data_IF_012911326868
#
_entry.id   IF_012911326868
#
_cell.length_a   1.000
_cell.length_b   1.000
_cell.length_c   1.000
_cell.angle_alpha   90.00
_cell.angle_beta   90.00
_cell.angle_gamma   90.00
#
_symmetry.space_group_name_H-M   'P 1'
#
loop_
_entity.id
_entity.type
_entity.pdbx_description
1 polymer ?
#
# COMPACT_ATOMS: atom_id res chain seq x y z
N UNK A 1 10.06 -9.68 -42.03
CA UNK A 1 9.34 -8.81 -42.05
C UNK A 1 8.34 -8.67 -40.80
N UNK A 2 8.59 -7.92 -39.70
CA UNK A 2 7.92 -7.74 -38.50
C UNK A 2 6.59 -7.36 -38.82
N UNK A 3 5.41 -8.22 -38.20
CA UNK A 3 3.84 -8.09 -38.01
C UNK A 3 4.06 -8.35 -36.75
N UNK A 4 3.32 -6.83 -36.03
CA UNK A 4 2.84 -6.77 -34.64
C UNK A 4 1.62 -7.17 -34.19
N UNK A 5 1.66 -8.65 -33.52
CA UNK A 5 0.30 -9.05 -32.85
C UNK A 5 0.30 -9.21 -31.66
N UNK A 6 -1.15 -8.46 -30.91
CA UNK A 6 -1.63 -8.50 -30.22
C UNK A 6 -1.74 -9.59 -28.89
N UNK A 7 -1.30 -9.28 -27.69
CA UNK A 7 -1.63 -10.05 -26.78
C UNK A 7 -3.20 -10.33 -26.39
N UNK A 8 -3.66 -11.25 -26.60
CA UNK A 8 -4.91 -11.96 -26.07
C UNK A 8 -4.65 -13.19 -25.20
N UNK A 9 -4.93 -13.30 -23.80
CA UNK A 9 -4.97 -14.34 -22.99
C UNK A 9 -5.76 -15.11 -23.48
N UNK A 10 -6.12 -16.54 -23.48
CA UNK A 10 -6.48 -17.57 -24.02
C UNK A 10 -6.56 -17.96 -22.46
N UNK A 11 -7.76 -18.60 -21.82
CA UNK A 11 -7.85 -19.44 -20.98
C UNK A 11 -7.88 -20.91 -21.54
N UNK A 12 -7.25 -21.64 -21.85
CA UNK A 12 -7.43 -23.46 -21.70
C UNK A 12 -8.76 -23.84 -21.25
N UNK A 13 -9.91 -23.71 -21.69
CA UNK A 13 -10.53 -24.60 -21.48
C UNK A 13 -11.97 -24.76 -22.73
N UNK A 14 -11.68 -26.06 -23.25
CA UNK A 14 -12.61 -26.59 -24.76
C UNK A 14 -13.91 -26.07 -24.31
N UNK A 15 -14.46 -25.19 -25.47
CA UNK A 15 -15.43 -25.70 -26.55
C UNK A 15 -15.45 -24.26 -26.89
N UNK A 16 -15.38 -24.24 -28.31
CA UNK A 16 -16.40 -24.23 -29.17
C UNK A 16 -17.18 -22.40 -29.62
N UNK A 17 -16.32 -21.54 -30.60
CA UNK A 17 -16.68 -20.80 -31.39
C UNK A 17 -17.71 -19.43 -31.53
N UNK A 18 -17.64 -18.46 -30.84
CA UNK A 18 -18.22 -17.19 -31.94
C UNK A 18 -17.18 -16.08 -31.94
N UNK A 19 -17.22 -14.96 -33.04
CA UNK A 19 -16.39 -14.34 -33.79
C UNK A 19 -17.51 -12.95 -33.22
N UNK A 20 -16.40 -12.24 -33.35
CA UNK A 20 -16.69 -10.55 -32.62
C UNK A 20 -17.34 -9.45 -33.25
N UNK A 21 -18.15 -8.66 -31.97
CA UNK A 21 -19.02 -7.02 -32.44
C UNK A 21 -17.94 -6.28 -30.95
N UNK A 22 -17.12 -5.28 -32.04
CA UNK A 22 -16.31 -3.99 -31.27
C UNK A 22 -17.32 -3.17 -30.40
N UNK A 23 -16.58 -2.91 -28.96
CA UNK A 23 -17.15 -1.95 -28.20
C UNK A 23 -15.63 -1.41 -27.47
N UNK A 24 -15.34 -0.67 -27.49
CA UNK A 24 -14.43 0.54 -27.31
C UNK A 24 -14.25 0.80 -25.80
N UNK A 25 -12.76 0.45 -25.26
CA UNK A 25 -12.65 0.14 -24.18
C UNK A 25 -11.58 1.27 -23.78
N UNK A 26 -11.16 2.04 -22.88
CA UNK A 26 -10.17 2.90 -22.61
C UNK A 26 -9.31 2.02 -21.58
N UNK A 27 -7.43 2.28 -22.06
CA UNK A 27 -6.74 1.38 -21.23
C UNK A 27 -6.62 2.24 -19.70
N UNK A 28 -7.11 1.49 -18.63
CA UNK A 28 -6.73 1.60 -17.34
C UNK A 28 -5.01 1.22 -17.39
N UNK A 29 -4.38 2.77 -16.63
CA UNK A 29 -2.72 1.98 -16.49
C UNK A 29 -2.24 1.18 -15.36
N UNK A 30 -1.40 0.24 -15.69
CA UNK A 30 -1.10 -0.90 -14.49
C UNK A 30 -0.42 0.39 -13.62
N UNK A 31 -0.58 -0.45 -12.15
CA UNK A 31 0.37 0.08 -11.25
C UNK A 31 1.69 0.09 -11.45
N UNK A 32 2.56 0.48 -11.27
CA UNK A 32 4.10 0.19 -10.91
C UNK A 32 4.80 -1.23 -10.50
N UNK A 33 4.08 -1.92 -9.09
CA UNK A 33 4.64 -2.71 -8.79
C UNK A 33 4.03 -4.18 -9.90
N UNK A 34 3.00 -3.69 -10.35
CA UNK A 34 2.51 -4.94 -11.87
C UNK A 34 3.43 -4.46 -13.14
N UNK A 35 3.38 -3.84 -13.35
CA UNK A 35 4.97 -3.24 -14.34
C UNK A 35 5.95 -3.58 -13.89
N UNK A 36 6.44 -3.54 -13.29
CA UNK A 36 7.87 -4.22 -12.55
C UNK A 36 7.67 -5.19 -12.62
N UNK A 37 6.39 -6.41 -11.67
CA UNK A 37 6.35 -7.89 -12.20
C UNK A 37 6.45 -8.02 -13.41
N UNK A 38 5.88 -7.71 -14.12
CA UNK A 38 5.71 -7.82 -15.13
C UNK A 38 6.75 -7.94 -16.20
N UNK A 39 7.74 -6.73 -16.23
CA UNK A 39 9.25 -6.85 -16.64
C UNK A 39 10.34 -7.34 -16.24
N UNK A 40 10.60 -7.74 -14.62
CA UNK A 40 11.44 -7.80 -14.32
C UNK A 40 11.78 -9.98 -14.13
N UNK A 41 9.95 -10.29 -14.30
CA UNK A 41 9.61 -11.62 -14.40
C UNK A 41 9.23 -12.06 -15.85
N UNK A 42 9.81 -11.21 -16.91
CA UNK A 42 9.98 -11.98 -18.40
C UNK A 42 10.71 -13.30 -18.16
N UNK A 43 11.75 -13.32 -17.20
CA UNK A 43 12.95 -14.85 -17.50
C UNK A 43 12.63 -15.92 -16.12
N UNK A 44 11.48 -15.88 -15.52
CA UNK A 44 11.26 -17.01 -15.13
C UNK A 44 10.01 -17.09 -16.04
N UNK A 45 10.02 -18.03 -16.99
CA UNK A 45 9.49 -18.54 -17.75
C UNK A 45 8.75 -20.17 -17.04
N UNK A 46 7.34 -19.87 -16.97
CA UNK A 46 6.34 -20.96 -16.75
C UNK A 46 6.37 -21.36 -14.81
N UNK A 47 7.08 -20.84 -14.35
CA UNK A 47 7.47 -20.87 -13.25
C UNK A 47 6.32 -20.05 -12.50
N UNK A 48 5.44 -18.75 -12.67
CA UNK A 48 4.78 -18.00 -12.26
C UNK A 48 3.71 -18.01 -12.93
N UNK A 49 2.98 -18.82 -13.42
CA UNK A 49 1.49 -19.38 -14.62
C UNK A 49 0.83 -19.03 -12.69
N UNK A 50 1.44 -19.61 -11.66
CA UNK A 50 0.52 -19.62 -10.48
C UNK A 50 0.35 -18.89 -9.39
N UNK A 51 1.26 -17.47 -9.90
CA UNK A 51 1.11 -16.47 -9.32
C UNK A 51 0.11 -15.22 -9.58
N UNK A 52 -1.09 -15.25 -9.31
CA UNK A 52 -2.28 -14.25 -9.59
C UNK A 52 -2.11 -13.06 -9.10
N UNK A 53 -1.41 -11.91 -9.61
CA UNK A 53 -1.16 -10.41 -9.15
C UNK A 53 -2.90 -10.12 -9.59
N UNK A 54 -3.31 -10.29 -8.30
CA UNK A 54 -4.73 -9.87 -8.01
C UNK A 54 -4.75 -8.41 -8.16
N UNK A 55 -5.49 -7.55 -8.94
CA UNK A 55 -5.92 -6.10 -8.84
C UNK A 55 -7.96 -6.00 -9.16
N UNK A 56 -8.09 -5.73 -7.71
CA UNK A 56 -9.38 -5.61 -7.44
C UNK A 56 -10.34 -4.18 -7.70
N UNK A 57 -9.64 -3.62 -8.23
CA UNK A 57 -10.93 -2.68 -8.95
C UNK A 57 -11.11 -2.86 -10.49
N UNK A 58 -11.96 -3.89 -10.81
CA UNK A 58 -13.08 -4.28 -12.18
C UNK A 58 -14.44 -3.44 -11.51
N UNK A 59 -14.44 -2.26 -11.83
CA UNK A 59 -15.94 -1.70 -12.23
C UNK A 59 -16.17 -2.05 -13.56
N UNK A 60 -17.32 -3.17 -13.22
CA UNK A 60 -18.36 -3.39 -14.73
C UNK A 60 -19.52 -2.19 -14.90
N UNK A 61 -19.74 -1.91 -15.23
CA UNK A 61 -21.12 -1.14 -16.28
C UNK A 61 -21.89 -2.50 -16.26
N UNK A 62 -22.34 -3.10 -15.35
CA UNK A 62 -23.65 -3.71 -15.68
C UNK A 62 -24.84 -3.25 -16.15
N UNK A 63 -24.99 -3.43 -17.49
CA UNK A 63 -26.00 -3.17 -18.45
C UNK A 63 -27.51 -3.86 -17.96
N UNK A 64 -28.19 -3.63 -17.32
CA UNK A 64 -29.55 -3.93 -17.23
C UNK A 64 -30.31 -2.46 -16.07
N UNK A 65 -31.45 -2.41 -17.53
CA UNK A 65 -32.44 -1.15 -17.19
C UNK A 65 -33.36 -1.81 -16.04
N UNK A 66 -33.20 -1.51 -14.70
CA UNK A 66 -34.24 -1.63 -13.91
C UNK A 66 -34.65 -1.84 -12.46
N UNK A 67 -32.61 -1.89 -12.01
CA UNK A 67 -33.11 -2.30 -10.42
C UNK A 67 -31.95 -1.05 -10.26
N UNK A 68 -32.51 -0.75 -8.56
CA UNK A 68 -32.21 0.01 -7.57
C UNK A 68 -30.28 0.00 -7.75
N UNK A 69 -29.68 0.83 -7.91
CA UNK A 69 -27.97 0.77 -7.95
C UNK A 69 -27.86 0.31 -6.46
N UNK A 70 -26.88 -0.66 -6.28
CA UNK A 70 -26.01 -1.01 -5.25
C UNK A 70 -24.99 -1.52 -5.67
N UNK A 71 -23.77 -0.47 -5.10
CA UNK A 71 -22.55 -0.69 -5.53
C UNK A 71 -21.52 -2.01 -4.62
N UNK A 72 -22.53 -2.93 -5.00
CA UNK A 72 -21.57 -4.37 -4.24
C UNK A 72 -20.67 -4.98 -5.12
N UNK A 73 -19.17 -4.85 -4.84
CA UNK A 73 -17.97 -5.23 -4.98
C UNK A 73 -17.95 -6.30 -4.77
N UNK A 74 -18.06 -7.12 -6.10
CA UNK A 74 -18.02 -8.32 -6.10
C UNK A 74 -16.37 -9.10 -5.40
N UNK A 75 -16.14 -8.74 -4.51
CA UNK A 75 -14.61 -9.39 -3.43
C UNK A 75 -14.86 -11.01 -3.16
N UNK A 76 -15.91 -11.53 -3.14
CA UNK A 76 -16.59 -12.31 -2.87
C UNK A 76 -15.72 -14.28 -3.28
N UNK A 77 -14.73 -14.32 -4.15
CA UNK A 77 -14.58 -15.61 -5.05
C UNK A 77 -13.21 -15.56 -5.70
N UNK A 78 -12.49 -14.94 -5.33
CA UNK A 78 -10.68 -15.69 -6.07
C UNK A 78 -9.61 -16.13 -5.68
N UNK A 79 -9.87 -15.95 -4.25
CA UNK A 79 -8.59 -16.08 -3.36
C UNK A 79 -9.09 -17.86 -3.24
N UNK A 80 -10.03 -17.69 -2.96
CA UNK A 80 -10.76 -19.24 -2.73
C UNK A 80 -10.53 -20.37 -3.66
N UNK A 81 -10.83 -19.82 -4.68
CA UNK A 81 -11.25 -20.98 -5.58
C UNK A 81 -10.09 -21.88 -6.76
N UNK A 82 -8.51 -21.14 -6.75
CA UNK A 82 -7.65 -21.14 -7.59
C UNK A 82 -5.89 -21.62 -7.28
N UNK A 83 -5.94 -22.17 -5.62
CA UNK A 83 -4.45 -22.35 -4.87
C UNK A 83 -3.75 -21.45 -5.65
N UNK A 84 -3.56 -19.99 -5.72
CA UNK A 84 -2.52 -19.58 -5.91
C UNK A 84 -1.65 -18.72 -5.13
N UNK A 85 -0.72 -18.27 -5.67
CA UNK A 85 0.14 -17.86 -4.46
C UNK A 85 -0.40 -15.86 -4.48
N UNK A 86 -0.26 -15.00 -4.05
CA UNK A 86 -1.08 -13.91 -3.49
C UNK A 86 -0.07 -12.72 -3.73
N UNK A 87 0.43 -11.43 -4.59
CA UNK A 87 0.54 -10.71 -3.75
C UNK A 87 -0.06 -9.37 -3.95
N UNK A 88 -0.64 -8.94 -3.13
CA UNK A 88 -1.48 -7.63 -3.49
C UNK A 88 -0.85 -6.31 -2.31
N UNK A 89 -1.07 -5.31 -3.53
CA UNK A 89 -0.37 -3.81 -3.71
C UNK A 89 -1.06 -3.44 -2.25
N UNK A 90 -2.86 -3.04 -2.51
CA UNK A 90 -3.32 -2.30 -1.36
C UNK A 90 -5.04 -3.33 -1.59
N UNK A 91 -5.34 -3.14 -0.01
CA UNK A 91 -6.94 -3.52 -0.68
C UNK A 91 -7.85 -2.50 -0.14
N UNK A 92 -8.92 -2.19 -0.55
CA UNK A 92 -9.90 -1.22 -0.75
C UNK A 92 -10.58 -0.66 0.69
N UNK A 93 -11.02 -1.50 1.63
CA UNK A 93 -11.43 -1.23 2.63
C UNK A 93 -11.01 -2.56 3.90
N UNK A 94 -11.14 -2.00 5.18
CA UNK A 94 -10.84 -3.16 6.25
C UNK A 94 -11.56 -4.52 5.71
N UNK A 95 -12.88 -4.31 5.43
CA UNK A 95 -13.87 -5.50 5.16
C UNK A 95 -12.93 -6.04 4.05
N UNK A 96 -12.76 -5.28 3.05
CA UNK A 96 -11.89 -6.35 2.24
C UNK A 96 -10.55 -7.36 2.91
N UNK A 97 -10.11 -6.20 3.53
CA UNK A 97 -9.06 -7.19 3.96
C UNK A 97 -9.00 -8.03 4.97
N UNK A 98 -10.13 -8.39 5.84
CA UNK A 98 -10.27 -8.93 6.31
C UNK A 98 -10.77 -10.41 5.90
N UNK A 99 -11.59 -10.58 4.77
CA UNK A 99 -11.57 -11.29 3.84
C UNK A 99 -10.64 -12.11 3.49
N UNK A 100 -9.77 -11.06 2.74
CA UNK A 100 -8.63 -11.80 1.72
C UNK A 100 -7.44 -12.74 3.39
N UNK A 101 -7.39 -11.67 4.59
CA UNK A 101 -6.33 -12.35 5.96
C UNK A 101 -7.13 -13.53 5.83
N UNK A 102 -8.97 -13.71 5.63
CA UNK A 102 -8.94 -15.16 6.44
C UNK A 102 -9.23 -16.21 5.74
N UNK A 103 -9.02 -15.60 4.22
CA UNK A 103 -8.74 -16.47 3.29
C UNK A 103 -7.20 -17.01 2.85
N UNK A 104 -6.06 -16.40 3.47
CA UNK A 104 -4.48 -16.27 3.77
C UNK A 104 -4.47 -17.52 4.72
N UNK A 105 -5.20 -17.49 5.91
CA UNK A 105 -5.22 -17.98 6.99
C UNK A 105 -5.89 -19.57 6.46
N UNK A 106 -6.87 -19.89 5.85
CA UNK A 106 -7.42 -21.20 5.52
C UNK A 106 -6.44 -21.65 4.67
N UNK A 107 -5.48 -21.12 3.39
CA UNK A 107 -4.84 -21.39 2.80
C UNK A 107 -3.09 -21.31 2.86
N UNK A 108 -2.61 -21.77 4.15
CA UNK A 108 -1.25 -21.39 4.34
C UNK A 108 0.14 -21.62 4.05
N UNK A 109 -0.40 -22.69 2.94
CA UNK A 109 0.78 -23.14 2.24
C UNK A 109 1.32 -22.21 1.02
N UNK A 110 -0.10 -21.00 0.61
CA UNK A 110 -0.20 -20.26 -0.27
C UNK A 110 0.70 -18.96 -0.05
N UNK A 111 1.70 -18.66 -0.50
CA UNK A 111 2.22 -17.19 -0.54
C UNK A 111 1.11 -16.10 -0.42
N UNK A 112 1.16 -15.65 0.59
CA UNK A 112 0.24 -14.53 0.77
C UNK A 112 0.72 -13.03 1.33
N UNK A 113 1.48 -12.14 0.58
CA UNK A 113 1.92 -11.00 1.12
C UNK A 113 1.16 -10.17 0.27
N UNK A 114 1.97 -8.31 1.07
CA UNK A 114 1.35 -7.51 0.88
C UNK A 114 2.23 -6.46 -0.03
N UNK A 115 1.69 -5.83 -0.40
CA UNK A 115 3.07 -5.29 -1.16
C UNK A 115 3.67 -3.54 -0.69
N UNK A 116 3.80 -3.88 0.59
CA UNK A 116 4.49 -3.02 1.68
C UNK A 116 6.02 -2.78 0.98
N UNK A 117 6.47 -2.21 0.24
CA UNK A 117 7.80 -2.65 -0.04
C UNK A 117 8.97 -1.50 0.60
N UNK A 118 8.31 -0.95 2.03
CA UNK A 118 9.94 -0.08 2.22
C UNK A 118 9.99 -1.03 3.79
N UNK A 119 9.28 -2.41 3.80
CA UNK A 119 10.35 -3.52 4.83
C UNK A 119 11.47 -4.00 4.14
N UNK A 120 11.58 -4.01 2.77
CA UNK A 120 12.69 -4.35 2.03
C UNK A 120 13.95 -3.66 1.53
N UNK A 121 13.45 -2.22 2.14
CA UNK A 121 14.60 -1.03 2.20
C UNK A 121 15.48 -1.39 2.80
N UNK A 122 17.15 -1.50 2.39
CA UNK A 122 18.00 -1.97 3.07
C UNK A 122 18.65 -1.50 4.59
N UNK A 123 17.78 0.18 4.29
CA UNK A 123 17.53 1.02 5.67
C UNK A 123 17.07 1.04 6.39
N UNK A 124 16.00 0.13 6.48
CA UNK A 124 14.71 -0.36 7.24
C UNK A 124 15.04 -1.68 7.97
N UNK A 125 15.53 -2.28 7.24
CA UNK A 125 16.07 -3.22 7.24
C UNK A 125 17.07 -3.26 8.30
N UNK A 126 18.53 -2.38 8.16
CA UNK A 126 19.67 -2.34 9.09
C UNK A 126 19.00 -1.56 10.45
N UNK A 127 18.02 -0.55 10.25
CA UNK A 127 17.83 0.26 11.96
C UNK A 127 16.89 -0.55 12.45
N UNK A 128 16.05 -1.91 11.74
CA UNK A 128 15.28 -2.66 12.82
C UNK A 128 16.13 -3.53 13.46
N UNK A 129 17.32 -3.88 13.12
CA UNK A 129 18.19 -4.92 13.23
C UNK A 129 18.62 -4.05 14.67
N UNK A 130 19.35 -3.17 14.61
CA UNK A 130 19.66 -1.84 15.47
C UNK A 130 19.27 -1.39 16.34
N UNK A 131 17.66 -1.38 16.35
CA UNK A 131 16.84 -1.49 17.26
C UNK A 131 16.45 -2.56 18.34
N UNK A 132 16.41 -3.86 17.50
CA UNK A 132 17.04 -5.14 18.35
C UNK A 132 17.89 -5.07 19.06
N UNK A 133 19.23 -4.56 18.43
CA UNK A 133 20.93 -5.11 19.26
C UNK A 133 21.06 -3.62 20.46
N UNK A 134 19.98 -2.83 20.58
CA UNK A 134 19.64 -1.95 21.26
C UNK A 134 20.59 -0.67 21.29
N UNK A 135 20.81 -0.75 19.71
CA UNK A 135 21.00 1.22 19.71
C UNK A 135 20.90 2.34 20.31
N UNK A 136 19.57 2.38 20.24
CA UNK A 136 18.46 3.17 20.90
C UNK A 136 18.32 3.13 21.80
N UNK A 137 18.69 2.02 22.60
CA UNK A 137 17.88 2.01 24.30
C UNK A 137 16.79 1.50 24.17
N UNK A 138 15.51 2.08 24.97
CA UNK A 138 14.31 2.07 25.24
C UNK A 138 13.76 3.29 24.06
N UNK A 139 12.68 2.65 23.13
CA UNK A 139 12.18 3.38 21.84
C UNK A 139 11.42 4.29 22.81
N UNK A 140 11.32 5.78 22.42
CA UNK A 140 10.82 6.74 22.99
C UNK A 140 9.58 7.71 22.36
N UNK A 141 10.05 7.87 20.64
CA UNK A 141 9.39 9.02 20.05
C UNK A 141 9.96 8.40 18.65
N UNK A 142 8.58 8.58 17.61
CA UNK A 142 9.14 8.04 16.18
C UNK A 142 8.59 9.08 15.29
N UNK A 143 9.27 9.77 14.53
CA UNK A 143 8.98 11.30 13.84
C UNK A 143 9.32 10.66 12.29
N UNK A 144 8.18 11.04 11.53
CA UNK A 144 7.91 10.84 10.07
C UNK A 144 7.61 11.74 9.43
N UNK A 145 8.41 12.37 8.85
CA UNK A 145 8.03 13.66 7.43
C UNK A 145 8.00 12.70 6.10
N UNK A 146 6.82 13.22 5.20
CA UNK A 146 7.09 13.00 4.10
C UNK A 146 6.79 14.39 2.82
N UNK A 147 7.44 14.65 1.90
CA UNK A 147 7.02 15.68 1.77
C UNK A 147 7.03 15.45 0.30
N UNK A 148 6.48 15.95 -0.81
CA UNK A 148 6.09 15.89 -1.88
C UNK A 148 5.17 16.73 -2.71
N UNK A 149 5.61 16.90 -4.20
CA UNK A 149 4.26 17.92 -4.88
C UNK A 149 3.20 17.22 -4.92
N UNK A 150 2.32 17.34 -5.22
CA UNK A 150 0.81 17.12 -5.93
C UNK A 150 0.63 15.87 -6.32
N UNK A 151 0.24 14.95 -5.45
CA UNK A 151 -0.50 13.22 -6.25
C UNK A 151 -1.30 13.35 -6.66
N UNK A 152 -1.96 14.62 -7.40
CA UNK A 152 -2.93 14.81 -8.36
C UNK A 152 -2.13 14.53 -10.23
N UNK A 153 -2.91 13.69 -10.77
CA UNK A 153 -2.88 13.51 -12.25
C UNK A 153 -3.64 14.92 -13.23
N UNK A 154 -3.23 15.03 -14.07
CA UNK A 154 -4.01 16.27 -15.12
C UNK A 154 -5.22 15.81 -15.30
N UNK A 155 -5.70 14.26 -14.98
CA UNK A 155 -7.43 14.12 -15.00
C UNK A 155 -7.67 13.75 -13.60
N UNK A 156 -9.14 13.54 -13.59
CA UNK A 156 -10.03 13.29 -12.53
C UNK A 156 -9.60 11.65 -12.57
N UNK A 157 -9.80 11.18 -11.23
CA UNK A 157 -9.54 9.63 -11.03
C UNK A 157 -9.98 9.69 -9.82
N UNK A 158 -9.81 8.00 -9.24
CA UNK A 158 -9.91 7.66 -7.78
C UNK A 158 -9.17 8.10 -6.81
N UNK A 159 -7.74 8.77 -7.42
CA UNK A 159 -7.33 9.08 -6.34
C UNK A 159 -7.43 10.79 -6.09
N UNK A 160 -8.52 11.41 -6.68
CA UNK A 160 -8.98 12.86 -6.23
C UNK A 160 -10.04 12.41 -5.26
N UNK A 161 -10.73 11.13 -4.68
CA UNK A 161 -11.64 11.48 -4.18
C UNK A 161 -11.44 10.23 -2.67
N UNK A 162 -11.83 10.97 -1.48
CA UNK A 162 -12.02 10.70 -0.56
C UNK A 162 -12.78 8.84 -0.31
N UNK A 163 -13.49 9.02 -0.75
CA UNK A 163 -14.76 7.88 -0.72
C UNK A 163 -13.67 6.71 -1.46
N UNK A 164 -13.14 6.98 -2.35
CA UNK A 164 -12.77 6.11 -3.48
C UNK A 164 -11.28 5.46 -3.17
N UNK A 165 -10.88 6.02 -2.14
CA UNK A 165 -9.71 5.54 -1.46
C UNK A 165 -8.20 6.53 -1.73
N UNK A 166 -8.68 7.68 -2.63
CA UNK A 166 -7.93 8.77 -2.84
C UNK A 166 -7.15 9.25 -1.62
N UNK A 167 -6.22 10.62 -1.67
CA UNK A 167 -5.51 10.91 -0.61
C UNK A 167 -4.26 10.49 -0.03
N UNK A 168 -3.43 11.24 0.46
CA UNK A 168 -2.02 11.32 0.65
C UNK A 168 -1.94 10.52 2.20
N UNK A 169 -3.50 10.16 2.96
CA UNK A 169 -3.14 9.34 4.46
C UNK A 169 -3.57 8.37 3.57
N UNK A 170 -4.14 7.62 2.79
CA UNK A 170 -4.55 6.20 2.15
C UNK A 170 -3.69 5.74 1.16
N UNK A 171 -3.02 6.59 1.16
CA UNK A 171 -1.75 6.70 -0.22
C UNK A 171 -0.52 6.54 0.21
N UNK A 172 -0.21 6.57 1.12
CA UNK A 172 1.63 7.09 1.81
C UNK A 172 1.11 6.49 2.98
N UNK A 173 0.22 7.18 3.68
CA UNK A 173 0.17 6.81 5.37
C UNK A 173 -0.20 5.11 5.67
N UNK A 174 -0.75 4.94 5.43
CA UNK A 174 -1.27 2.88 5.12
C UNK A 174 0.92 2.82 5.21
N UNK A 175 1.85 3.05 4.38
CA UNK A 175 2.74 2.12 4.50
C UNK A 175 3.62 2.96 5.46
N UNK A 176 3.42 3.84 5.85
CA UNK A 176 4.11 4.87 7.21
C UNK A 176 3.71 4.04 8.28
N UNK A 177 2.16 3.53 8.59
CA UNK A 177 1.91 3.12 9.57
C UNK A 177 2.48 1.58 9.57
N UNK A 178 2.49 0.93 8.66
CA UNK A 178 3.37 -0.64 7.87
C UNK A 178 4.55 -0.23 8.91
N UNK A 179 5.34 0.89 7.88
CA UNK A 179 6.79 0.53 8.72
C UNK A 179 6.67 0.96 10.34
N UNK A 180 6.46 2.25 10.49
CA UNK A 180 6.09 1.77 12.29
C UNK A 180 5.86 0.69 13.16
N UNK A 181 4.98 0.36 12.65
CA UNK A 181 4.83 -1.70 13.20
C UNK A 181 5.62 -2.29 13.37
N UNK A 182 6.38 -2.25 11.93
CA UNK A 182 7.21 -3.01 11.52
C UNK A 182 8.68 -2.70 12.44
N UNK A 183 9.21 -1.68 12.19
CA UNK A 183 10.75 -1.33 13.10
C UNK A 183 10.40 -0.72 15.10
N UNK A 184 9.05 -0.74 15.44
CA UNK A 184 8.94 -0.97 16.39
C UNK A 184 8.28 -2.48 17.19
N UNK A 185 7.83 -2.67 16.52
CA UNK A 185 7.07 -4.26 16.57
C UNK A 185 5.91 -4.15 17.92
N UNK A 186 5.69 -2.91 17.95
CA UNK A 186 3.99 -2.92 18.51
C UNK A 186 2.88 -1.88 17.90
N UNK A 187 1.75 -2.09 18.02
CA UNK A 187 0.64 -1.75 18.14
C UNK A 187 0.09 -0.15 18.25
N UNK A 188 -0.41 0.38 17.39
CA UNK A 188 -0.94 1.64 18.09
C UNK A 188 -2.13 1.36 18.70
N UNK A 189 -2.50 2.21 20.09
CA UNK A 189 -3.45 1.82 20.92
C UNK A 189 -4.73 3.11 20.40
N UNK A 190 -4.11 4.37 20.18
CA UNK A 190 -4.73 5.43 20.38
C UNK A 190 -4.38 6.42 19.12
N UNK A 191 -5.13 7.34 18.57
CA UNK A 191 -4.50 7.97 17.76
C UNK A 191 -5.03 9.35 17.35
N UNK A 192 -4.66 10.43 17.17
CA UNK A 192 -5.29 11.94 17.19
C UNK A 192 -4.93 12.44 15.33
N UNK A 193 -5.78 12.68 14.61
CA UNK A 193 -5.17 13.19 13.53
C UNK A 193 -6.23 14.11 12.64
N UNK A 194 -5.16 15.22 12.12
CA UNK A 194 -5.80 16.19 10.91
C UNK A 194 -5.85 16.02 9.68
N UNK A 195 -6.94 15.96 9.00
CA UNK A 195 -6.27 15.87 7.28
C UNK A 195 -7.08 17.38 6.52
N UNK A 196 -6.65 17.92 5.10
CA UNK A 196 -7.08 18.72 4.94
C UNK A 196 -7.17 18.62 3.23
N UNK A 197 -7.60 18.93 2.66
CA UNK A 197 -7.78 19.21 1.08
C UNK A 197 -7.81 20.96 1.14
N UNK A 198 -6.16 21.34 0.86
CA UNK A 198 -6.27 22.59 0.35
C UNK A 198 -6.72 22.91 -1.27
N UNK A 199 -6.42 22.02 -2.09
CA UNK A 199 -6.65 22.07 -3.39
C UNK A 199 -7.84 21.35 -4.02
N UNK A 200 -8.93 21.92 -3.93
CA UNK A 200 -10.11 21.37 -4.53
C UNK A 200 -10.00 21.30 -5.89
N UNK A 201 -9.80 22.28 -6.95
CA UNK A 201 -9.79 22.50 -8.04
C UNK A 201 -8.38 22.50 -8.72
N UNK A 202 -7.89 22.31 -10.01
CA UNK A 202 -7.12 22.53 -10.97
C UNK A 202 -7.36 23.01 -12.23
N UNK A 203 -6.46 23.83 -13.00
CA UNK A 203 -6.59 23.94 -13.95
C UNK A 203 -7.45 22.91 -15.05
N UNK A 204 -6.95 21.67 -14.92
CA UNK A 204 -7.41 20.88 -15.62
C UNK A 204 -8.68 19.72 -14.69
N UNK A 205 -8.73 20.05 -13.46
CA UNK A 205 -9.71 19.12 -12.68
C UNK A 205 -10.38 20.96 -12.33
N UNK A 206 -11.48 21.01 -12.84
CA UNK A 206 -12.50 22.04 -12.68
C UNK A 206 -13.88 21.52 -13.06
N UNK A 207 -14.98 22.29 -12.85
CA UNK A 207 -16.27 22.19 -12.59
C UNK A 207 -17.13 21.09 -12.09
N UNK A 208 -18.17 20.73 -12.02
CA UNK A 208 -19.11 19.88 -11.03
C UNK A 208 -18.22 18.58 -9.85
N UNK A 209 -16.94 18.07 -10.51
CA UNK A 209 -16.32 17.31 -9.68
C UNK A 209 -15.23 17.95 -8.64
N UNK A 210 -15.26 18.41 -7.45
CA UNK A 210 -14.37 19.04 -6.70
C UNK A 210 -13.45 17.34 -6.44
N UNK A 211 -12.29 17.92 -5.91
CA UNK A 211 -11.33 17.16 -5.34
C UNK A 211 -11.59 16.95 -3.89
N UNK A 212 -11.72 15.84 -3.04
CA UNK A 212 -12.03 15.79 -1.80
C UNK A 212 -11.08 14.68 -1.03
N UNK A 213 -9.89 14.37 -1.57
CA UNK A 213 -8.80 13.81 -0.93
C UNK A 213 -7.88 14.55 -0.22
N UNK A 214 -7.26 14.67 0.50
CA UNK A 214 -6.45 15.16 1.84
C UNK A 214 -5.14 15.85 0.86
N UNK A 215 -4.51 16.21 0.78
CA UNK A 215 -3.09 16.87 0.32
C UNK A 215 -1.98 17.33 1.40
N UNK A 216 -3.08 17.32 2.78
CA UNK A 216 -2.15 17.64 3.85
C UNK A 216 -2.68 16.63 5.07
N UNK A 217 -2.12 15.59 5.64
CA UNK A 217 -2.66 14.84 6.55
C UNK A 217 -1.53 14.82 7.75
N UNK A 218 -1.31 15.21 8.92
CA UNK A 218 -0.37 15.17 10.31
C UNK A 218 -1.48 14.15 11.36
N UNK A 219 -0.64 13.38 11.69
CA UNK A 219 -1.33 12.25 12.78
C UNK A 219 0.07 12.36 13.70
N UNK A 220 -0.72 11.78 15.02
CA UNK A 220 -0.38 10.93 16.40
C UNK A 220 -0.73 10.09 16.60
N UNK A 221 -0.23 8.89 16.75
CA UNK A 221 -0.27 7.51 17.60
C UNK A 221 0.45 6.86 18.93
N UNK A 222 -0.08 6.85 19.44
CA UNK A 222 0.46 6.06 20.95
C UNK A 222 0.80 4.66 20.60
N UNK A 223 1.60 3.77 20.74
CA UNK A 223 1.58 2.70 20.41
C UNK A 223 1.37 1.57 22.02
N UNK A 224 0.78 0.12 22.15
CA UNK A 224 1.04 -0.10 23.39
C UNK A 224 2.33 -0.22 24.17
N UNK A 225 3.40 -0.09 24.05
CA UNK A 225 4.31 0.54 24.62
C UNK A 225 4.74 1.91 25.67
N UNK A 226 3.79 2.64 24.77
CA UNK A 226 3.89 3.76 25.37
C UNK A 226 4.39 5.37 24.03
N UNK A 227 5.68 4.65 23.57
CA UNK A 227 5.97 5.20 22.26
C UNK A 227 5.67 6.13 21.49
N UNK A 228 5.70 7.46 21.36
CA UNK A 228 4.64 8.33 20.70
C UNK A 228 5.31 8.35 19.33
N UNK A 229 4.26 8.04 18.15
CA UNK A 229 5.06 8.43 17.12
C UNK A 229 4.31 9.77 16.45
N UNK A 230 4.94 10.78 15.32
CA UNK A 230 4.01 11.58 14.92
C UNK A 230 4.53 11.69 13.64
N UNK A 231 3.54 11.88 12.45
CA UNK A 231 3.72 11.52 11.04
C UNK A 231 2.97 12.94 10.50
N UNK A 232 3.62 13.60 9.15
CA UNK A 232 3.56 14.52 8.55
C UNK A 232 3.54 14.12 7.23
N UNK A 233 2.34 14.30 6.29
CA UNK A 233 2.02 14.00 4.93
C UNK A 233 1.70 15.29 4.52
N UNK A 234 2.62 15.51 3.79
CA UNK A 234 2.95 17.02 2.97
C UNK A 234 2.91 16.93 1.48
N UNK A 235 1.95 16.89 0.76
CA UNK A 235 1.92 17.10 -0.63
C UNK A 235 2.04 18.28 -1.57
N UNK A 236 1.82 18.90 -0.88
CA UNK A 236 2.37 20.78 -1.42
C UNK A 236 3.26 21.35 -1.54
N UNK A 237 4.47 20.60 -0.93
CA UNK A 237 5.78 20.62 -1.39
C UNK A 237 6.55 20.56 -2.65
N UNK A 238 6.86 21.84 -3.64
CA UNK A 238 6.81 21.34 -4.86
C UNK A 238 8.87 20.74 -4.61
N UNK A 239 8.94 20.38 -5.80
CA UNK A 239 10.10 19.53 -5.88
C UNK A 239 10.45 17.85 -5.95
N UNK A 240 11.32 17.79 -5.25
CA UNK A 240 11.40 15.74 -5.00
C UNK A 240 11.26 15.58 -4.09
N UNK A 241 10.18 14.51 -4.27
CA UNK A 241 10.30 13.24 -2.97
C UNK A 241 11.17 13.12 -2.08
N UNK A 242 10.75 13.44 -0.61
CA UNK A 242 11.86 13.69 0.47
C UNK A 242 11.11 13.10 1.94
N UNK A 243 11.79 11.82 2.56
CA UNK A 243 10.94 11.30 3.01
C UNK A 243 12.18 11.08 4.33
N UNK A 244 11.83 11.53 5.27
CA UNK A 244 12.95 11.44 6.67
C UNK A 244 11.83 10.73 7.60
N UNK A 245 12.54 9.36 8.57
CA UNK A 245 12.10 8.46 9.70
C UNK A 245 13.00 8.60 10.82
N UNK A 246 12.21 9.35 11.57
CA UNK A 246 13.73 8.89 13.18
C UNK A 246 12.98 8.18 13.76
N UNK A 247 13.73 7.94 14.43
CA UNK A 247 13.63 7.00 15.57
C UNK A 247 14.47 7.36 16.92
N UNK A 248 13.97 7.83 18.27
CA UNK A 248 14.87 8.20 19.01
C UNK A 248 14.19 7.62 20.36
N UNK A 249 15.14 6.75 20.94
CA UNK A 249 15.51 6.22 22.30
C UNK A 249 16.02 6.89 23.72
N UNK A 250 16.32 6.35 24.31
CA UNK A 250 17.06 6.57 25.50
C UNK A 250 18.52 6.49 25.57
N UNK A 251 19.02 6.20 24.24
CA UNK A 251 20.30 5.91 24.45
C UNK A 251 21.06 6.35 22.99
N UNK A 252 19.86 7.41 22.06
CA UNK A 252 20.67 7.83 21.05
C UNK A 252 19.21 7.45 19.96
N UNK A 253 19.37 8.03 18.80
CA UNK A 253 18.53 7.93 17.61
C UNK A 253 19.32 7.23 16.64
N UNK A 254 18.01 7.06 15.20
CA UNK A 254 18.65 6.61 13.97
C UNK A 254 17.95 6.91 13.48
N UNK A 255 17.93 7.54 12.01
CA UNK A 255 17.54 8.06 11.20
C UNK A 255 17.91 8.02 9.80
N UNK A 256 16.73 7.74 8.63
CA UNK A 256 16.46 7.11 7.51
C UNK A 256 15.76 8.54 6.57
N UNK A 257 16.96 9.39 5.87
CA UNK A 257 16.62 9.78 5.15
C UNK A 257 17.02 9.37 3.52
N UNK A 258 15.99 9.66 2.91
CA UNK A 258 15.25 8.86 2.03
C UNK A 258 15.86 7.07 1.81
N UNK A 259 16.83 7.10 1.55
CA UNK A 259 17.48 5.26 1.01
C UNK A 259 18.92 5.44 2.36
N UNK A 260 19.33 6.07 2.99
CA UNK A 260 20.41 6.24 3.53
C UNK A 260 20.27 6.39 5.00
N UNK A 261 20.86 5.66 5.84
CA UNK A 261 20.62 5.23 7.30
C UNK A 261 21.82 6.18 7.83
N UNK A 262 21.68 6.91 9.07
CA UNK A 262 22.62 7.30 9.76
C UNK A 262 22.19 7.05 11.31
N UNK A 263 23.16 6.92 12.25
CA UNK A 263 22.88 6.71 13.86
C UNK A 263 23.65 8.50 14.51
N UNK A 264 23.12 8.04 15.68
CA UNK A 264 23.71 9.43 16.44
C UNK A 264 23.80 8.48 18.02
N UNK A 265 24.42 8.35 18.73
CA UNK A 265 24.43 8.03 19.74
C UNK A 265 24.20 8.94 21.14
N UNK A 266 23.85 9.36 22.55
CA UNK A 266 23.53 10.29 23.09
C UNK A 266 25.02 10.83 23.77
N UNK A 267 26.26 9.63 23.95
CA UNK A 267 27.40 10.27 23.84
C UNK A 267 28.23 10.78 22.78
N UNK A 268 27.58 11.31 21.66
CA UNK A 268 28.38 11.79 20.52
C UNK A 268 27.11 12.74 19.76
N UNK A 269 28.33 13.93 19.67
CA UNK A 269 28.06 15.20 18.87
C UNK A 269 27.02 14.88 17.46
N UNK A 270 28.10 13.90 16.66
CA UNK A 270 28.28 13.34 15.11
C UNK A 270 27.27 12.22 15.13
N UNK A 271 26.67 12.71 13.45
CA UNK A 271 25.77 11.91 12.90
C UNK A 271 26.58 11.17 12.19
N UNK A 272 27.01 9.86 12.94
CA UNK A 272 27.47 8.49 11.70
C UNK A 272 26.85 8.26 10.42
N UNK A 273 27.09 8.04 9.59
CA UNK A 273 26.40 7.15 8.38
C UNK A 273 26.34 5.17 8.40
N UNK A 274 25.56 5.10 9.00
CA UNK A 274 25.55 3.89 9.20
C UNK A 274 25.49 2.72 8.08
N UNK A 275 24.31 3.21 7.02
CA UNK A 275 24.17 2.54 5.77
C UNK A 275 24.21 3.36 4.23
N UNK A 276 24.88 3.36 3.50
CA UNK A 276 25.13 4.07 2.06
C UNK A 276 23.96 2.65 1.23
N UNK A 277 23.27 2.98 0.70
CA UNK A 277 22.80 2.44 -0.18
C UNK A 277 23.20 2.90 -1.89
N UNK A 278 24.13 2.55 -1.75
CA UNK A 278 24.84 2.75 -3.41
C UNK A 278 24.82 1.35 -4.55
N UNK A 279 23.59 0.86 -4.54
CA UNK A 279 22.98 -0.41 -5.32
C UNK A 279 22.54 0.64 -6.59
N UNK A 280 23.18 -0.02 -7.82
CA UNK A 280 22.80 0.25 -9.26
C UNK A 280 21.75 0.17 -9.50
N UNK A 281 20.20 0.96 -9.86
CA UNK A 281 18.92 0.77 -10.35
C UNK A 281 19.42 1.20 -11.81
N UNK A 282 19.42 -0.08 -12.40
CA UNK A 282 19.65 -0.25 -14.09
C UNK A 282 18.49 0.13 -14.65
N UNK A 283 18.48 0.34 -15.90
CA UNK A 283 17.19 0.52 -16.41
C UNK A 283 16.80 -0.42 -17.03
N UNK A 284 17.67 -1.28 -17.35
CA UNK A 284 17.55 -2.77 -18.32
C UNK A 284 16.57 -3.00 -17.10
N UNK A 285 16.04 -2.82 -15.82
CA UNK A 285 14.96 -3.58 -15.18
C UNK A 285 13.45 -3.12 -15.01
N UNK A 286 13.36 -2.07 -15.77
CA UNK A 286 12.67 -0.99 -15.64
C UNK A 286 12.11 0.14 -17.11
N UNK A 287 10.96 0.55 -17.07
CA UNK A 287 11.05 1.68 -18.10
C UNK A 287 11.72 2.80 -17.48
N UNK A 288 11.90 3.39 -18.38
CA UNK A 288 12.88 5.00 -17.63
C UNK A 288 11.43 5.53 -17.12
N UNK A 289 10.38 5.44 -17.58
CA UNK A 289 9.39 6.15 -16.54
C UNK A 289 9.13 5.92 -15.47
N UNK A 290 9.41 5.01 -14.81
CA UNK A 290 9.34 3.99 -13.72
C UNK A 290 10.52 5.01 -12.40
N UNK A 291 11.24 5.62 -13.39
CA UNK A 291 12.40 6.55 -12.36
C UNK A 291 11.61 7.84 -12.19
N UNK A 292 10.99 8.57 -13.49
CA UNK A 292 10.66 9.83 -12.69
C UNK A 292 9.01 9.97 -12.13
N UNK A 293 8.32 9.09 -12.36
CA UNK A 293 7.15 8.92 -11.48
C UNK A 293 7.19 8.26 -10.07
N UNK A 294 8.21 7.66 -9.66
CA UNK A 294 8.18 6.98 -8.10
C UNK A 294 9.29 7.08 -7.43
N UNK A 295 8.89 7.80 -6.41
CA UNK A 295 10.20 8.06 -5.17
C UNK A 295 11.36 7.05 -4.92
N UNK A 296 12.42 7.04 -5.31
CA UNK A 296 13.50 6.37 -4.97
C UNK A 296 13.07 5.01 -4.55
N UNK A 297 12.94 5.55 -2.40
CA UNK A 297 12.73 4.43 -1.52
C UNK A 297 11.60 3.25 -1.83
N UNK A 298 10.58 3.78 -2.95
CA UNK A 298 9.67 3.33 -3.03
C UNK A 298 9.59 2.30 -4.24
N UNK A 299 10.35 2.76 -4.81
CA UNK A 299 11.32 1.77 -6.06
C UNK A 299 12.40 0.93 -5.72
N UNK A 300 13.10 1.28 -4.87
CA UNK A 300 14.47 0.06 -4.10
C UNK A 300 13.61 -0.90 -3.61
N UNK A 301 12.65 -0.34 -2.75
CA UNK A 301 11.89 -1.30 -2.06
C UNK A 301 11.26 -2.30 -2.77
N UNK A 302 10.73 -1.91 -3.76
CA UNK A 302 10.12 -3.06 -4.88
C UNK A 302 10.69 -3.85 -5.91
N UNK A 303 12.05 -3.54 -6.05
CA UNK A 303 13.45 -4.26 -7.03
C UNK A 303 13.68 -5.44 -5.70
N UNK A 304 13.72 -5.24 -4.62
CA UNK A 304 14.63 -5.71 -3.16
C UNK A 304 13.16 -6.76 -2.96
N UNK A 305 12.24 -6.62 -3.13
CA UNK A 305 10.97 -7.37 -3.04
C UNK A 305 10.88 -8.33 -3.92
N UNK A 306 10.91 -7.56 -5.14
CA UNK A 306 10.60 -8.87 -6.18
C UNK A 306 11.62 -9.62 -6.23
N UNK A 307 13.34 -9.14 -5.95
CA UNK A 307 14.24 -10.17 -5.83
C UNK A 307 14.14 -11.21 -4.50
N UNK A 308 13.35 -10.85 -3.58
CA UNK A 308 12.64 -11.56 -2.49
C UNK A 308 11.76 -12.76 -2.94
N UNK A 309 10.99 -12.43 -3.28
CA UNK A 309 9.97 -13.43 -3.55
C UNK A 309 10.86 -14.13 -4.95
N UNK A 310 11.79 -13.78 -5.98
CA UNK A 310 12.25 -14.76 -7.05
C UNK A 310 12.96 -15.92 -6.21
N UNK A 311 14.04 -15.38 -5.06
CA UNK A 311 14.93 -16.46 -4.32
C UNK A 311 13.94 -17.32 -3.37
N UNK A 312 12.63 -17.02 -3.23
CA UNK A 312 11.74 -18.25 -2.50
C UNK A 312 11.57 -19.25 -3.69
N UNK A 313 11.09 -19.01 -5.07
CA UNK A 313 11.09 -19.95 -5.78
C UNK A 313 12.52 -20.62 -6.44
N UNK A 314 13.42 -19.80 -6.50
CA UNK A 314 14.49 -19.99 -7.13
C UNK A 314 15.27 -22.09 -6.80
N UNK A 315 15.32 -22.16 -5.75
CA UNK A 315 15.34 -23.30 -5.37
C UNK A 315 14.43 -24.47 -5.00
N UNK A 316 13.28 -24.59 -5.79
CA UNK A 316 11.97 -25.40 -5.77
C UNK A 316 12.10 -26.60 -6.57
N UNK A 317 11.97 -27.79 -6.16
CA UNK A 317 11.92 -28.97 -7.65
C UNK A 317 10.45 -28.66 -7.48
N UNK A 318 9.09 -28.43 -6.16
CA UNK A 318 8.06 -28.39 -6.73
C UNK A 318 7.85 -27.24 -7.28
N UNK A 319 6.95 -27.21 -8.17
CA UNK A 319 6.73 -25.62 -8.73
C UNK A 319 5.45 -24.77 -7.74
N UNK A 320 4.61 -25.81 -6.71
CA UNK A 320 3.71 -25.22 -5.96
C UNK A 320 4.36 -24.93 -4.33
N UNK A 321 5.93 -25.16 -4.18
CA UNK A 321 6.45 -25.15 -2.99
C UNK A 321 7.46 -23.39 -2.93
N UNK A 322 7.49 -23.36 -1.94
CA UNK A 322 7.92 -22.09 -1.56
C UNK A 322 8.36 -21.74 -0.58
N UNK A 323 10.23 -21.32 -0.61
CA UNK A 323 10.81 -21.10 0.91
C UNK A 323 10.39 -19.85 1.78
N UNK A 324 10.17 -19.77 2.62
CA UNK A 324 9.11 -18.69 3.37
C UNK A 324 10.32 -17.61 3.89
N UNK A 325 11.99 -17.73 3.97
CA UNK A 325 12.76 -17.40 4.86
C UNK A 325 13.08 -15.97 3.87
N UNK A 326 12.96 -15.82 3.01
CA UNK A 326 13.56 -14.45 2.03
C UNK A 326 12.46 -13.69 2.19
N UNK A 327 11.11 -13.91 2.49
CA UNK A 327 10.04 -13.21 2.50
C UNK A 327 9.44 -12.98 4.35
N UNK A 328 10.34 -13.30 4.61
CA UNK A 328 10.04 -13.41 6.52
C UNK A 328 9.62 -12.13 6.92
N UNK A 329 10.12 -10.78 6.12
CA UNK A 329 9.65 -9.55 6.55
C UNK A 329 8.57 -8.64 5.68
N UNK A 330 7.90 -9.94 4.69
CA UNK A 330 6.66 -8.99 3.89
C UNK A 330 5.57 -9.06 5.06
N UNK A 331 5.10 -7.82 4.19
CA UNK A 331 3.60 -7.35 4.94
C UNK A 331 2.63 -8.55 4.92
N UNK A 332 1.87 -9.04 5.81
CA UNK A 332 0.51 -9.80 5.79
C UNK A 332 -0.91 -9.32 5.65
N UNK A 333 -1.65 -9.96 5.07
CA UNK A 333 -2.91 -9.37 5.18
C UNK A 333 -3.41 -8.88 6.78
N UNK A 334 -3.01 -9.22 7.60
CA UNK A 334 -3.31 -8.78 9.02
C UNK A 334 -2.53 -7.15 9.26
N UNK A 335 -1.47 -7.40 8.39
CA UNK A 335 -0.81 -6.20 8.85
C UNK A 335 -1.58 -4.79 7.68
N UNK A 336 -1.87 -5.27 6.58
CA UNK A 336 -2.65 -4.71 5.65
C UNK A 336 -4.28 -4.22 6.75
N UNK A 337 -4.84 -5.18 7.31
CA UNK A 337 -6.05 -5.06 7.97
C UNK A 337 -5.75 -3.84 9.56
N UNK A 338 -4.61 -4.35 10.32
CA UNK A 338 -4.50 -3.13 10.96
C UNK A 338 -4.26 -1.86 10.19
N UNK A 339 -3.08 -1.53 9.35
CA UNK A 339 -3.01 -0.49 8.79
C UNK A 339 -4.22 0.58 8.27
N UNK A 340 -5.41 -0.58 7.79
CA UNK A 340 -6.45 -0.12 6.90
C UNK A 340 -7.64 0.55 8.93
N UNK A 341 -7.53 -0.34 9.84
CA UNK A 341 -8.34 0.13 10.58
C UNK A 341 -7.38 1.35 11.60
N UNK A 342 -6.37 1.69 11.14
CA UNK A 342 -6.00 2.98 11.95
C UNK A 342 -5.84 4.04 10.95
N UNK A 343 -5.85 3.68 9.42
CA UNK A 343 -6.57 4.95 8.78
C UNK A 343 -7.56 5.01 8.88
N UNK A 344 -9.10 4.23 9.40
CA UNK A 344 -10.66 4.49 9.57
C UNK A 344 -10.31 5.60 10.47
N UNK A 345 -9.39 5.01 11.70
CA UNK A 345 -9.62 5.71 13.00
C UNK A 345 -9.16 6.88 12.87
N UNK A 346 -7.84 7.23 12.01
CA UNK A 346 -7.39 8.50 12.00
C UNK A 346 -8.66 9.12 11.74
N UNK A 347 -9.31 9.03 10.25
CA UNK A 347 -10.53 9.19 9.48
C UNK A 347 -11.56 9.75 10.57
N UNK A 348 -11.83 9.16 11.61
CA UNK A 348 -13.04 9.58 12.77
C UNK A 348 -12.41 10.41 13.78
N UNK A 349 -11.11 10.59 13.58
CA UNK A 349 -10.51 11.52 14.45
C UNK A 349 -10.44 12.81 14.15
N UNK A 350 -10.31 13.06 13.03
CA UNK A 350 -10.43 14.13 12.19
C UNK A 350 -11.97 14.81 11.80
N UNK A 351 -12.44 13.96 12.08
CA UNK A 351 -13.87 14.14 12.41
C UNK A 351 -14.66 14.53 13.14
N UNK A 352 -13.80 14.15 14.66
CA UNK A 352 -14.79 14.37 15.85
C UNK A 352 -13.70 15.35 16.55
N UNK A 353 -12.47 15.34 16.12
CA UNK A 353 -11.36 16.60 17.09
C UNK A 353 -10.98 16.00 18.43
N UNK A 354 -11.29 14.67 18.31
CA UNK A 354 -10.69 14.06 19.47
C UNK A 354 -10.07 12.28 19.65
N UNK A 355 -9.23 11.85 20.38
CA UNK A 355 -8.33 11.11 20.20
C UNK A 355 -9.27 9.98 20.11
N UNK A 356 -9.32 8.78 19.39
CA UNK A 356 -9.60 7.76 18.95
C UNK A 356 -8.61 6.53 19.46
N UNK A 357 -9.58 5.84 19.65
CA UNK A 357 -8.66 3.85 20.35
C UNK A 357 -9.25 3.21 19.30
N UNK A 358 -7.94 2.38 18.22
CA UNK A 358 -7.85 1.98 17.07
C UNK A 358 -9.04 0.45 17.83
N UNK A 359 -9.55 -0.10 16.58
CA UNK A 359 -10.58 -1.47 16.73
C UNK A 359 -10.06 -1.79 15.81
N UNK A 360 -9.80 -3.20 15.62
CA UNK A 360 -9.10 -3.47 15.41
C UNK A 360 -10.25 -4.91 14.76
N UNK A 361 -10.97 -5.33 13.19
CA UNK A 361 -12.09 -6.06 12.79
C UNK A 361 -11.46 -7.33 13.80
N UNK A 362 -12.36 -8.28 14.47
CA UNK A 362 -11.82 -9.41 14.74
C UNK A 362 -13.17 -10.69 13.95
N UNK A 363 -14.21 -9.88 13.50
CA UNK A 363 -15.28 -10.47 12.67
C UNK A 363 -15.76 -9.81 11.43
N UNK A 364 -16.81 -10.93 10.89
CA UNK A 364 -17.28 -10.31 9.61
C UNK A 364 -18.37 -9.10 10.14
N UNK A 365 -18.69 -8.33 9.78
CA UNK A 365 -19.85 -7.33 10.77
C UNK A 365 -21.17 -7.99 9.66
N UNK A 366 -22.12 -8.79 10.76
CA UNK A 366 -23.52 -9.24 10.36
C UNK A 366 -24.08 -8.00 9.03
N UNK A 367 -23.99 -8.48 7.72
CA UNK A 367 -24.70 -7.70 6.44
C UNK A 367 -25.91 -7.47 6.96
N UNK A 368 -26.45 -6.48 8.26
CA UNK A 368 -27.39 -5.83 8.97
C UNK A 368 -27.89 -4.59 8.02
N UNK A 369 -29.58 -4.54 7.61
CA UNK A 369 -29.68 -3.12 6.93
C UNK A 369 -29.03 -1.62 7.80
N UNK A 370 -29.23 -1.86 9.17
CA UNK A 370 -28.30 -0.64 9.75
C UNK A 370 -26.69 -0.50 9.65
N UNK A 371 -26.14 -1.84 9.10
CA UNK A 371 -24.72 -1.39 8.93
C UNK A 371 -24.40 -1.46 7.29
N UNK A 372 -25.35 -1.63 6.28
CA UNK A 372 -25.42 -1.17 5.45
C UNK A 372 -25.57 0.18 5.19
N UNK A 373 -26.50 0.89 5.91
CA UNK A 373 -27.23 2.17 6.03
C UNK A 373 -26.29 2.96 6.34
N UNK A 374 -25.52 2.63 7.69
CA UNK A 374 -24.27 3.15 8.75
C UNK A 374 -23.11 3.69 7.10
N UNK A 375 -22.71 2.12 6.49
CA UNK A 375 -21.67 2.33 5.59
C UNK A 375 -22.31 3.29 4.25
N UNK A 376 -23.75 3.02 4.28
CA UNK A 376 -24.12 4.58 2.52
C UNK A 376 -24.32 5.65 3.44
N UNK A 377 -24.63 5.64 4.89
CA UNK A 377 -24.55 6.99 5.38
C UNK A 377 -23.02 7.63 5.90
N UNK A 378 -22.09 7.09 5.84
CA UNK A 378 -20.44 7.30 5.89
C UNK A 378 -20.26 7.97 4.42
N UNK A 379 -20.95 7.35 3.20
CA UNK A 379 -20.48 8.28 2.24
C UNK A 379 -21.75 9.19 1.70
N UNK A 380 -22.92 9.17 2.55
CA UNK A 380 -23.50 10.55 2.08
C UNK A 380 -23.43 12.20 3.11
N UNK A 381 -23.17 11.69 4.03
CA UNK A 381 -23.51 12.97 5.27
C UNK A 381 -21.81 13.69 4.68
N UNK A 382 -21.22 13.16 3.88
CA UNK A 382 -19.87 14.33 3.46
C UNK A 382 -20.36 14.92 2.26
N UNK A 383 -21.54 14.45 1.50
CA UNK A 383 -21.89 15.35 0.81
C UNK A 383 -23.14 16.68 0.64
N UNK A 384 -22.99 16.83 2.30
CA UNK A 384 -23.66 17.82 2.92
C UNK A 384 -23.09 19.12 3.12
N UNK A 385 -22.37 19.09 3.17
CA UNK A 385 -21.09 20.56 3.85
C UNK A 385 -20.35 21.09 2.40
N UNK A 386 -21.18 20.10 1.06
CA UNK A 386 -20.23 21.07 -0.18
C UNK A 386 -21.39 22.69 0.16
#
# INVERSE_FOLDING_TARGET
>A
MFCCTKTWIWCASTCRHRSPSRLLSKPWRPSFITKTLERVLPWVGYQLCSVGVLWIVRCRRSGDRGQKREWQYRYRTWITGIGKNVICDRTATPLDAFRMMSAAHYYPKLMSIMGNVLRFLPAFVKMKQLIQEGYVGELQVCEVQVHSGSLLGKKYNWSCDDLMGGGGLHSVGSYIIDLLTFLTSQKAVKVHGLLKTFVKQTDHIKGIRQITSDDFCTFQMVLEGGVCCTVTLNFNVPGEFKQDVIVVGSAGRLIVTGIDLYGQRNSSSDRELLLKDSTPVSNSLLPEKAFSDIPSPYLRGTIKMVQAVRQAFQDQDDRRTWDGRPLTMAATFDDCLYALCVVDTIKKSNQTGEWQNIVIMTEEPELSPAYLISEAMRRSRMSLYC
#
